data_IF_632311260193
#
_entry.id   IF_632311260193
#
_cell.length_a   1.000
_cell.length_b   1.000
_cell.length_c   1.000
_cell.angle_alpha   90.00
_cell.angle_beta   90.00
_cell.angle_gamma   90.00
#
_symmetry.space_group_name_H-M   'P 1'
#
loop_
_entity.id
_entity.type
_entity.pdbx_description
1 polymer ?
#
# COMPACT_ATOMS: atom_id res chain seq x y z
N UNK A 1 12.23 22.63 -9.69
CA UNK A 1 12.32 22.60 -8.63
C UNK A 1 13.41 22.46 -7.62
N UNK A 2 14.42 21.85 -7.99
CA UNK A 2 15.76 21.58 -7.55
C UNK A 2 16.46 22.74 -7.31
N UNK A 3 16.37 23.75 -9.01
CA UNK A 3 16.80 25.35 -8.80
C UNK A 3 16.61 26.26 -7.96
N UNK A 4 14.88 25.89 -7.40
CA UNK A 4 14.01 27.08 -6.17
C UNK A 4 14.68 26.03 -4.99
N UNK A 5 15.63 24.88 -5.10
CA UNK A 5 16.19 24.79 -3.66
C UNK A 5 17.45 25.76 -3.19
N UNK A 6 18.32 25.16 -4.18
CA UNK A 6 19.32 25.94 -4.39
C UNK A 6 19.46 27.35 -4.12
N UNK A 7 18.18 28.11 -4.59
CA UNK A 7 18.47 29.62 -4.01
C UNK A 7 17.98 29.17 -2.66
N UNK A 8 17.06 29.15 -2.51
CA UNK A 8 16.56 28.75 -0.96
C UNK A 8 17.80 28.63 -0.03
N UNK A 9 18.87 27.48 -0.45
CA UNK A 9 20.16 27.34 0.18
C UNK A 9 21.01 28.04 0.37
N UNK A 10 21.47 29.03 -0.90
CA UNK A 10 21.97 30.23 -1.08
C UNK A 10 21.70 31.43 0.28
N UNK A 11 20.74 31.60 0.56
CA UNK A 11 20.27 32.48 1.21
C UNK A 11 20.14 32.11 2.92
N UNK A 12 20.85 30.74 2.89
CA UNK A 12 20.90 30.44 4.49
C UNK A 12 22.41 30.01 4.80
N UNK A 13 22.94 30.73 5.89
CA UNK A 13 24.23 29.91 6.59
C UNK A 13 24.11 28.69 6.98
N UNK A 14 25.58 28.16 6.41
CA UNK A 14 26.01 26.32 7.00
C UNK A 14 25.71 26.31 8.13
N UNK A 15 25.12 25.27 8.74
CA UNK A 15 25.01 24.86 10.11
C UNK A 15 23.68 24.90 10.48
N UNK A 16 22.68 25.84 10.34
CA UNK A 16 21.63 26.56 10.51
C UNK A 16 20.30 24.98 10.52
N UNK A 17 19.45 25.11 11.25
CA UNK A 17 18.65 24.07 11.00
C UNK A 17 17.55 24.00 9.75
N UNK A 18 17.51 25.29 9.34
CA UNK A 18 17.32 25.38 7.93
C UNK A 18 17.78 24.97 7.10
N UNK A 19 18.76 24.99 6.88
CA UNK A 19 19.98 24.89 5.80
C UNK A 19 19.61 22.94 6.04
N UNK A 20 20.11 22.04 7.04
CA UNK A 20 19.91 20.72 6.65
C UNK A 20 18.38 20.42 6.71
N UNK A 21 17.32 20.94 6.77
CA UNK A 21 16.22 20.32 6.15
C UNK A 21 16.06 20.96 5.02
N UNK A 22 16.66 22.00 4.56
CA UNK A 22 16.33 22.13 3.25
C UNK A 22 17.13 21.02 2.27
N UNK A 23 18.15 20.88 2.61
CA UNK A 23 19.53 20.12 2.19
C UNK A 23 18.37 18.33 2.18
N UNK A 24 18.00 18.33 3.19
CA UNK A 24 17.07 16.46 3.00
C UNK A 24 15.94 16.76 2.36
N UNK A 25 15.25 17.84 1.98
CA UNK A 25 14.16 17.66 1.22
C UNK A 25 14.64 18.09 -0.40
N UNK A 26 16.21 18.15 -0.41
CA UNK A 26 16.83 18.51 -1.89
C UNK A 26 17.32 16.94 -1.93
N UNK A 27 17.85 15.85 -1.11
CA UNK A 27 18.15 14.70 -1.54
C UNK A 27 17.26 13.89 -1.79
N UNK A 28 15.68 14.30 -0.80
CA UNK A 28 14.63 13.51 -1.28
C UNK A 28 14.32 13.82 -2.30
N UNK A 29 13.82 15.05 -3.04
CA UNK A 29 13.67 15.47 -4.06
C UNK A 29 14.77 14.52 -5.76
N UNK A 30 15.66 14.62 -5.05
CA UNK A 30 16.87 13.97 -5.97
C UNK A 30 16.23 12.26 -6.56
N UNK A 31 16.44 11.86 -5.07
CA UNK A 31 15.90 10.45 -5.07
C UNK A 31 14.40 10.16 -5.86
N UNK A 32 13.21 10.79 -5.56
CA UNK A 32 12.21 10.50 -5.89
C UNK A 32 12.43 10.75 -7.55
N UNK A 33 13.00 11.65 -8.00
CA UNK A 33 13.30 11.65 -10.00
C UNK A 33 14.35 10.59 -9.83
N UNK A 34 15.30 10.10 -9.38
CA UNK A 34 15.49 9.11 -9.92
C UNK A 34 15.40 7.88 -9.78
N UNK A 35 14.23 7.47 -9.29
CA UNK A 35 13.06 6.62 -9.24
C UNK A 35 11.98 6.71 -10.10
N UNK A 36 11.74 7.97 -10.64
CA UNK A 36 11.22 7.83 -11.76
C UNK A 36 11.36 7.77 -13.30
N UNK A 37 12.80 7.84 -13.18
CA UNK A 37 13.51 7.99 -14.85
C UNK A 37 13.28 6.41 -15.11
N UNK A 38 12.68 5.59 -14.40
CA UNK A 38 12.71 4.37 -14.60
C UNK A 38 11.21 3.97 -15.15
N UNK A 39 10.52 4.91 -15.19
CA UNK A 39 9.13 4.82 -15.57
C UNK A 39 9.08 5.72 -16.99
N UNK A 40 7.94 5.24 -17.83
CA UNK A 40 7.60 5.93 -19.25
C UNK A 40 7.02 7.04 -19.02
N UNK A 41 7.46 8.46 -19.45
CA UNK A 41 7.65 9.57 -19.76
C UNK A 41 6.56 10.25 -21.23
N UNK A 42 5.80 10.99 -20.72
CA UNK A 42 5.44 11.52 -22.26
C UNK A 42 5.87 12.90 -22.76
N UNK A 43 6.51 12.51 -24.02
CA UNK A 43 6.92 13.19 -24.86
C UNK A 43 6.82 14.99 -24.75
N UNK A 44 5.54 15.21 -24.47
CA UNK A 44 5.34 16.34 -24.41
C UNK A 44 5.33 17.13 -22.90
N UNK A 45 5.29 16.65 -21.81
CA UNK A 45 4.77 17.39 -20.70
C UNK A 45 6.02 16.37 -20.02
N UNK A 46 7.13 15.64 -19.91
CA UNK A 46 8.20 15.01 -19.43
C UNK A 46 7.61 14.39 -18.46
N UNK A 47 6.44 14.40 -17.97
CA UNK A 47 5.92 13.57 -16.76
C UNK A 47 5.87 12.15 -16.47
N UNK A 48 6.28 11.68 -15.69
CA UNK A 48 5.39 9.92 -15.87
C UNK A 48 4.38 9.54 -15.85
N UNK A 49 4.19 8.80 -16.61
CA UNK A 49 2.57 8.21 -16.72
C UNK A 49 2.65 6.03 -17.17
N UNK A 50 1.59 6.23 -15.68
CA UNK A 50 2.00 4.57 -15.97
C UNK A 50 0.50 3.99 -16.43
N UNK A 51 1.27 2.75 -17.21
CA UNK A 51 0.68 2.13 -18.45
C UNK A 51 0.25 0.72 -17.80
N UNK A 52 -1.01 0.03 -17.62
CA UNK A 52 -1.83 -0.82 -17.39
C UNK A 52 -1.07 -2.08 -18.48
N UNK A 53 -1.35 -2.10 -19.80
CA UNK A 53 -1.09 -3.25 -20.76
C UNK A 53 0.36 -3.17 -21.42
N UNK A 54 1.64 -3.25 -21.13
CA UNK A 54 2.40 -3.23 -22.20
C UNK A 54 3.25 -4.52 -22.13
N UNK A 55 3.35 -4.81 -23.00
CA UNK A 55 3.94 -6.71 -22.94
C UNK A 55 5.49 -6.46 -23.37
N UNK A 56 6.17 -5.93 -23.27
CA UNK A 56 7.58 -5.58 -23.48
C UNK A 56 8.47 -5.02 -22.73
N UNK A 57 8.28 -3.96 -21.42
CA UNK A 57 8.72 -3.40 -20.37
C UNK A 57 8.66 -3.36 -19.63
N UNK A 58 9.51 -3.95 -18.70
CA UNK A 58 10.08 -4.85 -17.05
C UNK A 58 9.53 -3.63 -16.21
N UNK A 59 7.88 -3.57 -16.28
CA UNK A 59 7.06 -2.94 -14.69
C UNK A 59 6.05 -3.19 -14.84
N UNK A 60 5.86 -4.19 -13.88
CA UNK A 60 4.28 -5.03 -13.49
C UNK A 60 4.19 -4.08 -12.31
N UNK A 61 4.62 -2.96 -12.18
CA UNK A 61 4.44 -2.36 -10.77
C UNK A 61 3.00 -2.22 -10.46
N UNK A 62 2.07 -2.47 -11.52
CA UNK A 62 0.89 -2.05 -11.45
C UNK A 62 0.10 -3.69 -10.72
N UNK A 63 0.66 -4.32 -11.52
CA UNK A 63 0.00 -5.37 -10.79
C UNK A 63 0.11 -6.32 -9.64
N UNK A 64 1.43 -5.96 -9.28
CA UNK A 64 2.09 -6.06 -7.72
C UNK A 64 1.67 -5.50 -6.91
N UNK A 65 1.06 -4.14 -6.93
CA UNK A 65 0.13 -3.58 -5.89
C UNK A 65 -1.04 -3.64 -5.84
N UNK A 66 -1.53 -3.82 -7.18
CA UNK A 66 -2.62 -4.57 -7.11
C UNK A 66 -3.61 -5.91 -6.12
N UNK A 67 -1.76 -6.97 -6.79
CA UNK A 67 -1.97 -8.20 -5.90
C UNK A 67 -2.00 -7.89 -4.35
N UNK A 68 -0.76 -6.88 -3.97
CA UNK A 68 -1.10 -6.69 -2.57
C UNK A 68 -2.67 -5.90 -2.05
N UNK A 69 -2.98 -5.22 -2.42
CA UNK A 69 -4.69 -4.64 -2.22
C UNK A 69 -5.53 -5.52 -2.37
N UNK A 70 -5.62 -6.33 -3.07
CA UNK A 70 -6.52 -7.54 -3.09
C UNK A 70 -6.26 -8.60 -1.75
N UNK A 71 -4.56 -8.85 -1.70
CA UNK A 71 -4.41 -9.71 -0.75
C UNK A 71 -4.95 -9.11 0.65
N UNK A 72 -4.52 -7.53 0.80
CA UNK A 72 -4.93 -7.00 2.16
C UNK A 72 -6.54 -7.04 2.36
N UNK A 73 -7.28 -7.03 1.44
CA UNK A 73 -9.11 -6.40 1.31
C UNK A 73 -9.41 -8.08 1.66
N UNK A 74 -8.95 -8.91 0.93
CA UNK A 74 -9.24 -10.33 1.14
C UNK A 74 -9.18 -10.63 3.08
N UNK A 75 -8.07 -10.82 3.29
CA UNK A 75 -7.86 -10.85 4.87
C UNK A 75 -8.17 -10.36 5.30
N UNK A 76 -9.14 -8.57 5.41
CA UNK A 76 -9.45 -8.23 6.23
C UNK A 76 -11.13 -8.77 6.26
N UNK A 77 -11.80 -8.91 4.73
CA UNK A 77 -13.40 -9.52 4.62
C UNK A 77 -13.18 -10.98 5.24
N UNK A 78 -12.33 -12.16 5.29
CA UNK A 78 -12.34 -12.93 6.12
C UNK A 78 -12.06 -12.87 7.27
N UNK A 79 -11.49 -12.03 8.08
CA UNK A 79 -11.64 -12.22 9.82
C UNK A 79 -13.33 -11.47 10.26
N UNK A 80 -13.28 -10.61 9.24
CA UNK A 80 -14.96 -10.30 9.20
C UNK A 80 -16.35 -11.09 9.30
N UNK A 81 -15.89 -11.64 8.26
CA UNK A 81 -16.66 -13.29 8.19
C UNK A 81 -16.35 -14.28 9.52
N UNK A 82 -15.31 -14.59 9.81
CA UNK A 82 -15.50 -15.62 10.73
C UNK A 82 -15.36 -14.90 12.09
N UNK A 83 -15.20 -13.70 12.56
CA UNK A 83 -15.81 -12.75 13.49
C UNK A 83 -17.08 -13.15 13.60
N UNK A 84 -18.42 -12.89 12.62
CA UNK A 84 -19.68 -12.70 12.65
C UNK A 84 -19.99 -14.40 12.98
N UNK A 85 -19.38 -15.14 12.55
CA UNK A 85 -20.06 -16.79 12.56
C UNK A 85 -19.75 -16.90 13.85
N UNK A 86 -18.83 -16.54 14.51
CA UNK A 86 -18.18 -17.18 15.72
C UNK A 86 -19.18 -16.24 16.94
N UNK A 87 -19.59 -15.21 16.83
CA UNK A 87 -20.22 -14.21 17.63
C UNK A 87 -21.69 -14.44 17.68
N UNK A 88 -22.50 -14.32 16.27
CA UNK A 88 -24.03 -14.80 15.94
C UNK A 88 -24.67 -13.64 16.68
N UNK A 89 -24.51 -12.90 17.52
CA UNK A 89 -25.06 -12.05 18.67
C UNK A 89 -24.80 -10.99 18.31
N UNK A 90 -25.97 -9.65 18.24
CA UNK A 90 -25.98 -8.46 18.28
C UNK A 90 -25.21 -7.49 19.07
N UNK A 91 -24.85 -7.89 20.11
CA UNK A 91 -24.24 -7.28 21.39
C UNK A 91 -22.87 -7.07 21.11
N UNK A 92 -22.17 -8.47 20.80
CA UNK A 92 -20.84 -8.48 20.60
C UNK A 92 -20.42 -8.01 19.28
N UNK A 93 -21.27 -7.43 18.44
CA UNK A 93 -21.19 -6.50 17.45
C UNK A 93 -20.61 -5.30 17.64
N UNK A 94 -21.57 -4.53 18.60
CA UNK A 94 -21.23 -3.11 19.24
C UNK A 94 -20.48 -3.45 20.14
N UNK A 95 -20.10 -4.14 20.86
CA UNK A 95 -19.38 -4.55 22.38
C UNK A 95 -18.11 -5.72 21.97
N UNK A 96 -17.10 -5.18 20.88
CA UNK A 96 -16.39 -5.96 20.18
C UNK A 96 -15.57 -6.55 21.14
N UNK A 97 -15.43 -7.91 21.01
CA UNK A 97 -14.84 -9.22 21.64
C UNK A 97 -13.01 -9.16 21.41
N UNK A 98 -13.08 -7.94 21.79
CA UNK A 98 -10.73 -7.70 21.94
C UNK A 98 -10.04 -9.19 21.40
N UNK A 99 -10.41 -10.12 22.93
CA UNK A 99 -9.05 -11.00 22.71
C UNK A 99 -9.79 -11.89 21.59
N UNK A 100 -10.90 -12.54 21.10
CA UNK A 100 -11.35 -12.66 20.22
C UNK A 100 -10.70 -12.37 18.44
N UNK A 101 -11.11 -11.03 19.16
CA UNK A 101 -10.85 -10.48 17.36
C UNK A 101 -9.50 -10.31 17.10
N UNK A 102 -8.34 -10.35 17.99
CA UNK A 102 -7.18 -10.41 17.87
C UNK A 102 -6.41 -11.67 17.54
N UNK A 103 -6.87 -12.51 17.83
CA UNK A 103 -6.63 -14.02 18.05
C UNK A 103 -7.08 -14.36 16.03
N UNK A 104 -8.24 -13.66 15.51
CA UNK A 104 -8.71 -13.85 14.44
C UNK A 104 -7.94 -13.16 13.42
N UNK A 105 -7.25 -11.75 13.92
CA UNK A 105 -6.52 -11.09 12.70
C UNK A 105 -5.10 -11.80 13.20
N UNK A 106 -4.52 -12.13 13.92
CA UNK A 106 -3.41 -13.01 13.76
C UNK A 106 -3.48 -14.19 13.36
N UNK A 107 -4.60 -15.07 13.10
CA UNK A 107 -4.90 -16.17 12.51
C UNK A 107 -4.85 -16.01 11.11
N UNK A 108 -5.38 -14.88 10.42
CA UNK A 108 -5.72 -14.53 9.33
C UNK A 108 -4.77 -14.23 8.55
N UNK A 109 -3.30 -13.87 8.63
CA UNK A 109 -2.41 -13.51 7.61
C UNK A 109 -2.11 -14.33 7.18
N UNK A 110 -1.92 -15.56 7.48
CA UNK A 110 -1.15 -16.68 7.20
C UNK A 110 -1.98 -17.82 6.31
N UNK A 111 -3.27 -18.08 6.81
CA UNK A 111 -3.75 -18.91 6.28
C UNK A 111 -5.16 -18.80 5.08
N UNK A 112 -5.72 -17.93 5.09
CA UNK A 112 -6.90 -17.58 4.81
C UNK A 112 -7.20 -17.39 3.12
N UNK A 113 -5.96 -17.42 2.18
CA UNK A 113 -5.88 -17.42 0.83
C UNK A 113 -6.50 -18.99 0.77
N UNK A 114 -5.80 -20.05 1.34
CA UNK A 114 -6.02 -21.60 0.94
C UNK A 114 -7.08 -21.43 1.21
N UNK A 115 -7.89 -21.62 2.79
CA UNK A 115 -9.21 -21.79 3.01
C UNK A 115 -10.13 -21.26 2.75
N UNK A 116 -10.25 -20.20 2.34
CA UNK A 116 -11.55 -19.52 1.31
C UNK A 116 -11.30 -19.79 -0.41
N UNK A 117 -10.62 -20.53 -1.10
CA UNK A 117 -10.90 -21.20 -1.55
C UNK A 117 -11.48 -23.00 -1.58
N UNK A 118 -10.91 -23.18 -1.12
CA UNK A 118 -11.26 -24.97 -0.25
C UNK A 118 -12.89 -24.51 0.20
N UNK A 119 -13.44 -23.88 1.01
CA UNK A 119 -14.64 -23.32 1.75
C UNK A 119 -15.26 -23.05 0.22
N UNK A 120 -14.67 -22.21 -0.56
CA UNK A 120 -15.61 -21.76 -1.88
C UNK A 120 -16.20 -23.42 -2.93
N UNK A 121 -14.86 -23.90 -3.07
CA UNK A 121 -15.16 -25.15 -4.03
C UNK A 121 -16.12 -26.18 -3.36
N UNK A 122 -15.92 -25.94 -1.73
CA UNK A 122 -17.01 -26.95 -1.01
C UNK A 122 -18.31 -26.39 -1.16
N UNK A 123 -18.34 -25.39 -1.39
CA UNK A 123 -20.19 -24.65 -1.13
C UNK A 123 -20.42 -24.03 0.06
N UNK A 124 -19.26 -24.11 1.08
CA UNK A 124 -19.39 -23.43 2.19
C UNK A 124 -19.43 -22.41 2.56
N UNK A 125 -19.32 -21.10 1.78
CA UNK A 125 -19.41 -19.98 1.71
C UNK A 125 -20.88 -19.68 1.61
N UNK A 126 -21.76 -19.93 0.60
CA UNK A 126 -22.98 -19.03 0.30
C UNK A 126 -23.90 -19.83 1.87
N UNK A 127 -23.42 -20.70 2.64
CA UNK A 127 -24.27 -21.13 3.74
C UNK A 127 -24.14 -20.10 5.10
#
# INVERSE_FOLDING_TARGET
ELTSYEKILSDYEIGTSIYFATLEKMHYVKNRFFHQLILVCNRNDGLPRLFFFKPSTSYNYFIISVLQFLYITICIGWVSREYLLRTKQYESEILINLPLALTLMIKSTFREIPNSWDNLFKGKLLR
#
